data_IF_231390075742
#
_entry.id   IF_231390075742
#
_cell.length_a   1.000
_cell.length_b   1.000
_cell.length_c   1.000
_cell.angle_alpha   90.00
_cell.angle_beta   90.00
_cell.angle_gamma   90.00
#
_symmetry.space_group_name_H-M   'P 1'
#
loop_
_entity.id
_entity.type
_entity.pdbx_description
1 polymer ?
#
# COMPACT_ATOMS: atom_id res chain seq x y z
N UNK A 1 20.17 -28.57 -7.30
CA UNK A 1 21.39 -27.94 -6.15
C UNK A 1 22.04 -27.20 -5.91
N UNK A 2 21.33 -25.46 -5.41
CA UNK A 2 21.83 -24.44 -6.30
C UNK A 2 21.48 -23.43 -5.28
N UNK A 3 20.63 -23.32 -4.40
CA UNK A 3 19.99 -22.54 -3.56
C UNK A 3 20.52 -21.58 -2.24
N UNK A 4 21.31 -22.95 -1.60
CA UNK A 4 21.52 -22.80 -0.02
C UNK A 4 22.78 -22.42 0.03
N UNK A 5 23.73 -22.23 -1.15
CA UNK A 5 24.99 -21.96 -0.82
C UNK A 5 24.86 -20.22 -1.41
N UNK A 6 23.61 -19.36 -1.95
CA UNK A 6 23.43 -18.22 -2.28
C UNK A 6 22.78 -17.25 -1.11
N UNK A 7 22.10 -17.97 -0.65
CA UNK A 7 21.18 -16.92 0.87
C UNK A 7 22.50 -17.14 1.75
N UNK A 8 23.95 -18.10 1.83
CA UNK A 8 24.36 -18.08 3.32
C UNK A 8 25.57 -17.15 3.09
N UNK A 9 25.87 -16.32 1.46
CA UNK A 9 26.91 -15.55 0.88
C UNK A 9 25.90 -14.23 1.26
N UNK A 10 24.68 -13.85 1.33
CA UNK A 10 24.50 -12.87 1.90
C UNK A 10 24.28 -12.75 2.89
N UNK A 11 24.09 -13.14 3.78
CA UNK A 11 24.29 -12.98 5.68
C UNK A 11 26.04 -12.57 5.86
N UNK A 12 27.20 -12.88 5.41
CA UNK A 12 28.55 -12.45 5.09
C UNK A 12 29.29 -11.89 4.67
N UNK A 13 28.01 -10.72 4.04
CA UNK A 13 29.06 -9.75 2.68
C UNK A 13 28.40 -8.19 3.52
N UNK A 14 27.82 -8.24 4.56
CA UNK A 14 27.85 -6.61 4.94
C UNK A 14 28.58 -6.19 6.16
N UNK A 15 30.09 -6.07 5.86
CA UNK A 15 30.85 -5.08 6.14
C UNK A 15 30.27 -4.74 8.10
N UNK A 16 30.03 -5.62 8.85
CA UNK A 16 29.48 -5.17 10.33
C UNK A 16 28.34 -4.70 10.62
N UNK A 17 27.74 -4.21 9.25
CA UNK A 17 26.31 -3.60 9.83
C UNK A 17 25.07 -4.83 9.59
N UNK A 18 24.04 -4.85 10.15
CA UNK A 18 22.88 -5.59 9.77
C UNK A 18 22.57 -5.29 8.16
N UNK A 19 22.11 -6.86 7.89
CA UNK A 19 21.32 -6.33 6.53
C UNK A 19 20.01 -5.82 6.69
N UNK A 20 19.77 -4.63 5.93
CA UNK A 20 18.14 -3.97 5.79
C UNK A 20 17.49 -5.37 5.50
N UNK A 21 17.81 -6.01 4.39
CA UNK A 21 16.99 -6.98 3.70
C UNK A 21 16.60 -8.42 5.12
N UNK A 22 15.37 -8.93 4.97
CA UNK A 22 15.19 -10.14 5.53
C UNK A 22 14.44 -11.09 4.06
N UNK A 23 15.54 -12.14 4.03
CA UNK A 23 14.85 -13.42 3.21
C UNK A 23 13.66 -14.25 3.84
N UNK A 24 11.76 -13.83 2.52
CA UNK A 24 10.93 -14.05 3.23
C UNK A 24 10.79 -15.68 2.58
N UNK A 25 11.28 -15.31 1.17
CA UNK A 25 11.41 -17.36 0.22
C UNK A 25 12.55 -16.80 -0.66
N UNK A 26 12.12 -18.19 -1.36
CA UNK A 26 13.64 -18.21 -2.34
C UNK A 26 13.57 -16.44 -3.42
N UNK A 27 14.74 -16.19 -3.48
CA UNK A 27 14.49 -15.11 -4.04
C UNK A 27 13.35 -14.04 -4.17
N UNK A 28 12.89 -13.88 -2.52
CA UNK A 28 11.85 -12.43 -1.95
C UNK A 28 12.35 -11.93 -0.86
N UNK A 29 12.92 -10.81 -0.90
CA UNK A 29 13.20 -10.06 0.91
C UNK A 29 12.23 -9.23 0.94
N UNK A 30 12.20 -8.61 2.00
CA UNK A 30 11.43 -7.64 2.97
C UNK A 30 12.60 -6.49 3.12
N UNK A 31 13.19 -5.13 3.29
CA UNK A 31 13.28 -4.43 4.53
C UNK A 31 11.34 -3.62 4.63
N UNK A 32 11.46 -3.63 5.99
CA UNK A 32 10.59 -3.17 6.73
C UNK A 32 11.08 -1.59 7.93
N UNK A 33 10.26 -0.99 7.18
CA UNK A 33 10.65 0.54 7.86
C UNK A 33 10.37 0.56 9.09
N UNK A 34 11.53 1.54 9.96
CA UNK A 34 10.79 1.96 11.35
C UNK A 34 9.08 2.56 11.26
N UNK A 35 9.38 3.81 9.95
CA UNK A 35 7.95 4.31 10.30
C UNK A 35 6.82 3.67 9.59
N UNK A 36 6.04 3.26 10.44
CA UNK A 36 4.33 2.65 9.85
C UNK A 36 4.83 0.89 9.70
N UNK A 37 6.18 0.51 10.05
CA UNK A 37 6.50 -0.91 9.61
C UNK A 37 6.12 -1.17 8.21
N UNK A 38 6.29 -0.31 6.98
CA UNK A 38 6.19 -0.29 5.82
C UNK A 38 6.74 -1.08 4.95
N UNK A 39 6.71 -2.21 4.64
CA UNK A 39 7.52 -3.07 3.46
C UNK A 39 7.81 -2.67 2.00
N UNK A 40 8.82 -2.75 1.83
CA UNK A 40 9.55 -2.73 0.62
C UNK A 40 9.80 -4.04 0.60
N UNK A 41 9.52 -4.95 -0.92
CA UNK A 41 9.82 -5.82 -1.48
C UNK A 41 10.67 -5.97 -2.82
N UNK A 42 12.26 -6.92 -2.07
CA UNK A 42 12.62 -7.04 -3.33
C UNK A 42 12.52 -8.76 -3.84
N UNK A 43 12.51 -8.33 -5.58
CA UNK A 43 11.84 -9.88 -6.42
C UNK A 43 13.59 -10.23 -7.13
N UNK A 44 14.59 -11.16 -6.67
CA UNK A 44 15.73 -11.36 -7.65
C UNK A 44 14.87 -12.35 -8.70
N UNK A 45 15.75 -11.37 -10.31
CA UNK A 45 15.63 -11.94 -11.38
C UNK A 45 16.70 -12.32 -11.83
N UNK A 46 17.11 -12.56 -13.08
CA UNK A 46 17.88 -12.88 -14.47
C UNK A 46 18.99 -11.49 -14.06
N UNK A 47 18.42 -10.37 -14.21
CA UNK A 47 19.68 -9.08 -14.53
C UNK A 47 19.63 -8.37 -13.40
N UNK A 48 19.04 -8.62 -12.34
CA UNK A 48 19.22 -7.32 -11.18
C UNK A 48 17.38 -7.67 -10.78
N UNK A 49 16.79 -6.80 -9.63
CA UNK A 49 15.77 -6.55 -9.10
C UNK A 49 14.72 -6.43 -9.87
N UNK A 50 12.98 -6.60 -9.40
CA UNK A 50 11.87 -5.65 -9.14
C UNK A 50 11.87 -5.42 -8.00
N UNK A 51 11.92 -4.13 -7.47
CA UNK A 51 11.22 -2.98 -6.55
C UNK A 51 9.77 -2.79 -6.27
N UNK A 52 8.87 -3.37 -5.32
CA UNK A 52 8.02 -3.29 -5.07
C UNK A 52 7.83 -2.30 -3.47
N UNK A 53 7.03 -1.24 -4.30
CA UNK A 53 7.08 -0.45 -3.03
C UNK A 53 7.97 0.24 -1.88
N UNK A 54 8.72 1.27 -2.90
CA UNK A 54 10.11 1.30 -2.62
C UNK A 54 10.65 1.68 -1.06
N UNK A 55 10.00 2.20 -0.78
CA UNK A 55 10.30 2.85 0.95
C UNK A 55 9.45 4.02 1.25
N UNK A 56 9.34 4.38 2.28
CA UNK A 56 9.26 5.51 3.44
C UNK A 56 10.25 6.67 3.30
N UNK A 57 11.47 6.17 3.93
CA UNK A 57 12.13 7.09 4.39
C UNK A 57 13.39 7.45 3.17
N UNK A 58 13.79 8.34 2.68
CA UNK A 58 14.72 8.53 1.73
C UNK A 58 16.29 8.06 2.44
N UNK A 59 16.32 7.86 3.83
CA UNK A 59 17.73 7.49 4.62
C UNK A 59 17.84 6.21 4.12
N UNK A 60 16.47 5.31 4.17
CA UNK A 60 16.13 4.17 4.14
C UNK A 60 16.52 3.16 2.93
N UNK A 61 15.91 4.14 1.78
CA UNK A 61 16.10 3.80 0.41
C UNK A 61 17.23 3.87 -0.06
N UNK A 62 18.18 5.16 0.29
CA UNK A 62 19.75 5.52 0.05
C UNK A 62 20.38 3.80 0.50
N UNK A 63 20.18 3.47 2.17
CA UNK A 63 20.84 2.37 2.25
C UNK A 63 20.57 1.18 1.22
N UNK A 64 19.18 0.82 1.29
CA UNK A 64 19.05 -0.26 0.58
C UNK A 64 19.39 -0.36 -0.77
N UNK A 65 19.57 1.03 -1.25
CA UNK A 65 19.96 0.99 -2.77
C UNK A 65 21.76 0.44 -2.94
N UNK A 66 22.31 1.14 -1.69
CA UNK A 66 23.70 0.21 -1.33
C UNK A 66 23.76 -0.67 -1.16
N UNK A 67 23.00 -1.33 -0.37
CA UNK A 67 23.15 -3.05 0.18
C UNK A 67 22.38 -3.74 -1.58
N UNK A 68 21.82 -3.57 -1.62
CA UNK A 68 21.64 -3.80 -3.27
C UNK A 68 22.83 -4.13 -4.35
N UNK A 69 23.52 -2.43 -4.66
CA UNK A 69 24.76 -2.58 -5.73
C UNK A 69 25.75 -3.39 -4.77
N UNK A 70 25.99 -3.43 -3.49
CA UNK A 70 27.08 -4.56 -2.97
C UNK A 70 27.17 -5.84 -3.29
N UNK A 71 25.51 -6.06 -3.24
CA UNK A 71 25.08 -7.91 -3.68
C UNK A 71 25.12 -7.67 -5.21
N UNK A 72 25.90 -6.85 -5.94
CA UNK A 72 25.62 -6.94 -7.79
C UNK A 72 24.25 -6.51 -7.91
N UNK A 73 23.02 -6.96 -7.38
CA UNK A 73 21.33 -6.83 -7.79
C UNK A 73 21.12 -5.26 -7.80
N UNK A 74 21.02 -4.87 -9.59
CA UNK A 74 20.33 -3.73 -9.89
C UNK A 74 19.12 -3.82 -9.91
N UNK A 75 18.46 -2.18 -9.63
CA UNK A 75 17.04 -2.43 -9.62
C UNK A 75 16.91 -2.56 -11.39
N UNK A 76 15.91 -2.99 -12.06
CA UNK A 76 15.54 -3.34 -13.35
C UNK A 76 14.24 -3.01 -13.40
N UNK A 77 13.17 -2.63 -12.47
CA UNK A 77 12.04 -2.42 -12.96
C UNK A 77 11.24 -2.25 -10.88
N UNK A 78 10.90 -1.06 -11.48
CA UNK A 78 9.48 -0.73 -10.03
C UNK A 78 8.12 -0.92 -10.52
N UNK A 79 7.36 -1.40 -9.07
CA UNK A 79 5.90 -1.71 -8.81
C UNK A 79 5.27 -0.74 -7.77
N UNK A 80 4.32 0.34 -7.98
CA UNK A 80 3.88 0.42 -6.75
C UNK A 80 2.63 0.09 -6.75
N UNK A 81 1.94 -0.43 -5.73
CA UNK A 81 0.88 -1.46 -5.58
C UNK A 81 -0.31 -0.11 -5.55
N UNK A 82 -0.07 0.89 -5.04
CA UNK A 82 -1.16 1.94 -4.97
C UNK A 82 -0.53 3.03 -5.37
N UNK A 83 -2.04 4.48 -4.83
CA UNK A 83 -1.07 5.65 -5.82
C UNK A 83 -0.80 6.45 -4.05
N UNK A 84 -1.18 5.80 -2.90
CA UNK A 84 -0.64 6.35 -1.51
C UNK A 84 0.92 6.60 -1.32
N UNK A 85 1.06 7.91 -1.00
CA UNK A 85 2.72 8.62 -0.85
C UNK A 85 3.47 7.32 -0.48
N UNK A 86 3.27 6.43 0.75
CA UNK A 86 4.51 5.81 1.27
C UNK A 86 4.56 4.76 -0.10
N UNK A 87 4.26 4.70 -0.92
CA UNK A 87 3.97 3.24 -2.10
C UNK A 87 5.09 3.85 -3.07
N UNK A 88 5.28 5.37 -3.62
CA UNK A 88 5.36 5.75 -4.89
C UNK A 88 6.46 6.51 -4.64
N UNK A 89 7.07 6.58 -3.43
CA UNK A 89 8.63 7.75 -3.06
C UNK A 89 9.42 6.64 -4.04
N UNK A 90 10.45 7.55 -4.75
CA UNK A 90 11.58 6.64 -4.94
C UNK A 90 12.97 7.68 -4.80
N UNK A 91 14.29 7.25 -4.40
CA UNK A 91 15.55 7.41 -4.39
C UNK A 91 15.92 7.75 -5.55
N UNK A 92 17.03 8.87 -6.09
CA UNK A 92 17.78 8.62 -7.14
C UNK A 92 18.92 7.65 -6.91
N UNK A 93 19.34 7.07 -5.93
CA UNK A 93 20.36 5.71 -5.81
C UNK A 93 19.85 4.30 -6.46
N UNK A 94 18.63 4.29 -6.18
CA UNK A 94 17.70 3.52 -6.76
C UNK A 94 18.05 3.06 -8.23
N UNK A 95 18.43 4.33 -9.27
CA UNK A 95 18.32 4.48 -10.69
C UNK A 95 17.21 4.59 -11.15
N UNK A 96 17.32 4.38 -12.50
CA UNK A 96 16.48 5.03 -13.46
C UNK A 96 15.73 3.86 -14.12
N UNK A 97 15.52 2.84 -13.22
CA UNK A 97 14.62 1.34 -13.58
C UNK A 97 13.18 2.15 -14.06
N UNK A 98 12.69 1.56 -15.41
CA UNK A 98 11.18 1.98 -15.64
C UNK A 98 10.59 1.35 -13.96
N UNK A 99 8.76 2.09 -13.49
CA UNK A 99 8.63 2.23 -12.97
C UNK A 99 6.95 2.12 -13.35
N UNK A 100 6.48 1.13 -12.83
CA UNK A 100 4.93 0.72 -13.50
C UNK A 100 3.70 0.64 -11.77
N UNK A 101 2.46 0.60 -12.58
CA UNK A 101 1.50 0.55 -11.43
C UNK A 101 0.18 0.15 -12.78
N UNK A 102 -0.78 -0.30 -11.97
CA UNK A 102 -1.63 -0.16 -12.71
C UNK A 102 -2.62 1.24 -13.10
N UNK A 103 -3.21 0.97 -14.56
CA UNK A 103 -3.55 2.63 -15.28
C UNK A 103 -4.46 3.19 -14.45
N UNK A 104 -4.70 3.26 -13.50
CA UNK A 104 -5.82 3.49 -12.72
C UNK A 104 -4.75 4.52 -11.36
N UNK A 105 -3.80 3.41 -10.99
CA UNK A 105 -2.97 4.13 -10.21
C UNK A 105 -2.07 5.38 -11.04
N UNK A 106 -1.88 4.87 -11.98
CA UNK A 106 -0.75 6.16 -12.75
C UNK A 106 -1.47 6.95 -12.69
N UNK A 107 -3.06 7.17 -13.21
CA UNK A 107 -4.13 8.49 -13.85
C UNK A 107 -3.83 9.15 -12.26
N UNK A 108 -4.25 8.49 -11.17
CA UNK A 108 -4.76 9.23 -10.21
C UNK A 108 -3.38 10.34 -9.88
N UNK A 109 -2.21 9.17 -9.45
CA UNK A 109 -0.78 10.05 -9.38
C UNK A 109 -0.79 11.44 -10.01
N UNK A 110 -1.06 11.58 -11.70
CA UNK A 110 -0.80 12.41 -12.58
C UNK A 110 -1.86 13.68 -12.00
N UNK A 111 -3.07 13.18 -11.96
CA UNK A 111 -3.78 14.03 -11.73
C UNK A 111 -3.82 14.98 -10.42
N UNK A 112 -3.08 14.41 -9.03
CA UNK A 112 -2.63 14.79 -7.87
C UNK A 112 -1.60 16.06 -8.36
N UNK A 113 -0.73 15.16 -8.91
CA UNK A 113 0.67 16.44 -9.44
C UNK A 113 0.60 17.44 -10.23
N UNK A 114 -0.51 17.11 -10.76
CA UNK A 114 -1.52 18.18 -11.97
C UNK A 114 -1.50 19.42 -10.93
N UNK A 115 -2.16 19.48 -9.92
CA UNK A 115 -2.34 20.18 -8.84
C UNK A 115 -1.28 20.85 -8.44
N UNK A 116 -1.18 22.67 -8.35
CA UNK A 116 0.04 23.32 -7.63
C UNK A 116 0.02 23.20 -6.06
N UNK A 117 -0.59 22.70 -5.02
CA UNK A 117 -0.67 22.31 -3.87
C UNK A 117 -0.73 20.87 -3.37
N UNK A 118 -0.76 20.17 -4.18
CA UNK A 118 -0.89 19.08 -3.76
C UNK A 118 0.28 18.34 -2.75
N UNK A 119 1.46 18.99 -2.35
CA UNK A 119 2.18 18.47 -1.26
C UNK A 119 1.25 19.07 -0.09
N UNK A 120 0.26 19.83 -0.11
CA UNK A 120 -0.16 20.32 0.97
C UNK A 120 -1.59 19.16 1.42
N UNK A 121 -2.04 18.86 -0.26
CA UNK A 121 -2.64 18.15 0.28
C UNK A 121 -2.52 16.46 0.65
N UNK A 122 -1.46 16.40 0.21
CA UNK A 122 -0.65 15.26 0.53
C UNK A 122 -0.39 14.83 2.11
N UNK A 123 -0.04 15.93 2.95
CA UNK A 123 0.42 16.31 4.13
C UNK A 123 -0.97 16.97 4.86
N UNK A 124 -2.60 17.09 4.31
CA UNK A 124 -3.62 17.68 5.04
C UNK A 124 -3.98 16.41 5.76
N UNK A 125 -3.77 15.39 5.74
CA UNK A 125 -4.43 14.06 6.18
C UNK A 125 -3.15 13.09 7.20
N UNK A 126 -2.39 13.74 7.60
CA UNK A 126 -0.80 13.46 8.08
C UNK A 126 -0.31 13.93 9.54
N UNK A 127 -0.43 13.31 10.30
CA UNK A 127 0.04 14.17 11.56
C UNK A 127 1.31 14.73 11.42
N UNK A 128 1.64 16.33 11.86
CA UNK A 128 2.10 17.25 11.45
C UNK A 128 3.85 16.23 11.63
N UNK A 129 4.33 15.89 12.46
CA UNK A 129 5.35 14.81 13.11
C UNK A 129 5.76 13.95 12.01
N UNK A 130 4.69 13.42 11.33
CA UNK A 130 4.66 12.33 10.30
C UNK A 130 4.93 13.10 8.59
N UNK A 131 4.13 14.21 8.63
CA UNK A 131 4.06 14.83 7.07
C UNK A 131 5.59 15.93 7.22
N UNK A 132 6.49 16.31 8.38
CA UNK A 132 7.57 16.67 8.23
C UNK A 132 8.73 15.79 7.53
N UNK A 133 8.38 14.46 7.93
CA UNK A 133 9.49 13.62 7.36
C UNK A 133 9.24 12.98 6.31
N UNK A 134 7.93 13.15 6.15
CA UNK A 134 7.72 12.74 4.36
C UNK A 134 8.68 13.14 3.75
N UNK A 135 9.90 12.73 2.79
CA UNK A 135 10.63 13.03 1.45
C UNK A 135 9.76 13.36 0.32
N UNK A 136 8.94 14.12 0.08
CA UNK A 136 8.27 14.53 -0.78
C UNK A 136 8.14 14.41 -2.04
N UNK A 137 9.74 15.14 -2.03
CA UNK A 137 10.65 15.84 -3.60
C UNK A 137 10.52 14.45 -4.09
N UNK A 138 10.74 13.10 -3.30
CA UNK A 138 10.94 11.67 -4.37
C UNK A 138 9.79 11.63 -4.54
N UNK A 139 8.73 11.70 -4.63
CA UNK A 139 7.22 11.55 -5.34
C UNK A 139 8.01 11.06 -6.70
N UNK A 140 7.42 10.25 -7.57
CA UNK A 140 7.57 10.04 -8.89
C UNK A 140 6.33 9.65 -9.18
N UNK A 141 6.13 10.09 -10.71
CA UNK A 141 5.37 9.40 -11.89
C UNK A 141 5.83 7.75 -12.27
N UNK A 142 4.81 6.94 -12.23
CA UNK A 142 4.96 5.68 -12.75
C UNK A 142 4.24 5.51 -13.90
N UNK A 143 4.31 4.28 -14.53
CA UNK A 143 4.16 3.84 -16.18
C UNK A 143 2.78 3.08 -15.94
N UNK A 144 1.53 3.36 -16.73
CA UNK A 144 0.10 3.00 -15.75
C UNK A 144 0.20 2.05 -16.79
N UNK A 145 0.19 0.37 -16.75
CA UNK A 145 0.15 -0.91 -17.13
C UNK A 145 -1.31 -0.63 -17.73
N UNK A 146 -1.65 -1.18 -19.00
CA UNK A 146 -2.80 -0.99 -19.98
C UNK A 146 -3.62 -2.56 -18.91
N UNK A 147 -4.93 -1.94 -19.15
CA UNK A 147 -5.64 -3.06 -18.04
C UNK A 147 -5.82 -4.45 -18.70
N UNK A 148 -5.80 -4.83 -19.23
CA UNK A 148 -5.25 -6.61 -20.41
C UNK A 148 -3.94 -6.53 -19.63
N UNK A 149 -2.92 -5.90 -18.81
CA UNK A 149 -1.54 -6.65 -18.87
C UNK A 149 -2.01 -7.46 -17.35
N UNK A 150 -1.75 -8.56 -17.09
CA UNK A 150 -1.46 -9.54 -16.53
C UNK A 150 -0.36 -9.03 -15.34
N UNK A 151 0.75 -9.59 -16.01
CA UNK A 151 1.59 -9.29 -15.41
C UNK A 151 2.53 -8.16 -15.48
N UNK A 152 3.58 -8.18 -14.44
CA UNK A 152 4.85 -7.04 -14.44
C UNK A 152 5.53 -7.59 -15.19
N UNK A 153 6.22 -6.31 -16.81
CA UNK A 153 6.90 -6.40 -17.92
C UNK A 153 8.16 -6.55 -16.76
N UNK A 154 8.87 -7.44 -16.55
CA UNK A 154 10.38 -7.22 -16.34
C UNK A 154 10.92 -9.01 -16.71
N UNK A 155 12.54 -8.83 -16.65
CA UNK A 155 12.95 -10.10 -16.74
C UNK A 155 13.17 -10.86 -15.34
N UNK A 156 12.28 -11.62 -15.00
CA UNK A 156 12.21 -12.33 -13.78
C UNK A 156 11.21 -13.43 -13.31
N UNK A 157 11.17 -13.74 -12.32
CA UNK A 157 9.77 -14.71 -11.94
C UNK A 157 8.48 -13.83 -12.69
N UNK A 158 7.15 -14.70 -12.84
CA UNK A 158 5.92 -14.19 -13.59
C UNK A 158 5.56 -13.35 -12.25
N UNK A 159 5.60 -12.13 -12.34
CA UNK A 159 4.52 -11.37 -10.95
C UNK A 159 3.16 -11.08 -11.60
N UNK A 160 1.89 -11.50 -11.05
CA UNK A 160 1.00 -11.78 -11.73
C UNK A 160 -0.24 -10.40 -11.05
N UNK A 161 -0.67 -9.45 -11.90
CA UNK A 161 -1.18 -8.05 -11.38
C UNK A 161 -2.66 -8.41 -10.81
N UNK A 162 -2.57 -8.47 -9.46
CA UNK A 162 -4.28 -8.93 -9.12
C UNK A 162 -4.93 -6.89 -8.97
N UNK A 163 -5.31 -6.80 -9.92
CA UNK A 163 -5.92 -5.51 -9.41
C UNK A 163 -7.39 -5.12 -9.11
N UNK A 164 -7.80 -4.27 -8.17
CA UNK A 164 -8.85 -4.66 -7.40
C UNK A 164 -8.95 -2.85 -6.57
N UNK A 165 -10.28 -2.61 -6.79
CA UNK A 165 -10.65 -1.28 -5.76
C UNK A 165 -10.80 -1.38 -4.46
N UNK A 166 -10.31 -1.72 -3.82
CA UNK A 166 -10.72 -2.16 -2.65
C UNK A 166 -10.20 -0.71 -1.65
N UNK A 167 -9.00 -0.26 -1.56
CA UNK A 167 -8.40 0.67 -0.50
C UNK A 167 -7.88 2.07 -1.02
N UNK A 168 -7.30 1.62 -2.23
CA UNK A 168 -7.29 3.06 -3.40
C UNK A 168 -7.81 2.79 -4.86
N UNK A 169 -7.78 3.87 -5.46
CA UNK A 169 -7.71 4.03 -6.98
C UNK A 169 -6.92 3.02 -7.71
N UNK A 170 -6.79 2.03 -8.25
CA UNK A 170 -6.30 1.12 -8.93
C UNK A 170 -5.05 0.26 -7.97
N UNK A 171 -5.57 0.15 -7.03
CA UNK A 171 -4.92 -0.27 -5.97
C UNK A 171 -4.78 -1.97 -6.86
N UNK A 172 -3.48 -2.72 -6.74
CA UNK A 172 -2.98 -3.74 -7.13
C UNK A 172 -2.39 -4.89 -5.71
N UNK A 173 -2.86 -6.10 -5.55
CA UNK A 173 -2.10 -6.81 -5.05
C UNK A 173 -1.36 -7.91 -5.78
N UNK A 174 0.27 -8.29 -5.91
CA UNK A 174 1.04 -9.20 -6.65
C UNK A 174 1.01 -10.35 -6.33
N UNK A 175 0.90 -11.32 -7.30
CA UNK A 175 1.20 -13.11 -7.06
C UNK A 175 2.81 -13.07 -7.82
N UNK A 176 3.44 -13.40 -6.72
CA UNK A 176 4.79 -14.61 -7.31
C UNK A 176 4.48 -15.79 -7.33
N UNK A 177 3.72 -16.23 -8.55
CA UNK A 177 3.46 -17.84 -8.03
C UNK A 177 4.75 -18.94 -8.25
N UNK A 178 5.78 -19.00 -8.82
CA UNK A 178 6.72 -19.79 -8.91
C UNK A 178 7.01 -19.44 -7.13
N UNK A 179 7.31 -18.37 -6.51
CA UNK A 179 7.38 -18.48 -5.22
C UNK A 179 6.12 -18.71 -4.40
N UNK A 180 5.27 -18.54 -4.43
CA UNK A 180 3.47 -19.08 -3.64
C UNK A 180 3.96 -18.02 -2.76
N UNK A 181 4.12 -16.56 -2.94
CA UNK A 181 4.38 -14.78 -2.42
C UNK A 181 3.23 -14.16 -3.22
N UNK A 182 2.22 -13.87 -2.17
CA UNK A 182 1.59 -12.49 -2.05
C UNK A 182 1.89 -10.94 -1.28
N UNK A 183 2.05 -9.93 -2.74
CA UNK A 183 2.48 -8.70 -1.69
C UNK A 183 0.71 -8.21 -1.85
N UNK A 184 0.47 -7.48 -1.07
CA UNK A 184 -0.81 -7.61 -0.75
C UNK A 184 -1.41 -5.90 -1.17
N UNK A 185 0.02 -4.70 -0.81
CA UNK A 185 -0.33 -3.87 -0.78
C UNK A 185 -1.12 -3.40 0.96
N UNK A 186 -1.81 -2.51 0.71
CA UNK A 186 -2.63 -1.82 2.11
C UNK A 186 -3.95 -2.90 2.71
N UNK A 187 -3.62 -4.00 2.13
CA UNK A 187 -4.48 -4.72 2.92
C UNK A 187 -3.96 -6.19 3.64
N UNK A 188 -4.86 -6.68 4.19
CA UNK A 188 -4.09 -8.18 5.17
C UNK A 188 -3.03 -7.73 6.08
N UNK A 189 -2.92 -6.15 6.48
CA UNK A 189 -2.39 -5.80 7.67
C UNK A 189 -2.68 -6.98 8.99
N UNK A 190 -1.71 -6.95 9.77
CA UNK A 190 -1.69 -7.63 11.44
C UNK A 190 -1.83 -6.21 12.20
N UNK A 191 -1.41 -4.80 12.25
CA UNK A 191 -1.26 -3.36 12.60
C UNK A 191 -2.48 -2.85 12.24
N UNK A 192 -2.94 -2.43 11.03
CA UNK A 192 -3.35 -1.71 10.49
C UNK A 192 -4.65 -2.45 10.07
N UNK A 193 -6.12 -1.60 10.48
CA UNK A 193 -7.79 -1.81 10.16
C UNK A 193 -7.39 -1.74 8.62
N UNK A 194 -8.80 -1.69 8.10
CA UNK A 194 -9.27 -1.84 6.58
C UNK A 194 -9.60 -0.55 6.52
N UNK A 195 -9.23 0.15 5.36
CA UNK A 195 -8.93 0.98 5.20
C UNK A 195 -10.32 1.38 3.31
N UNK A 196 -10.97 1.04 3.44
CA UNK A 196 -11.67 1.21 2.16
C UNK A 196 -11.52 2.64 1.62
N UNK A 197 -11.52 3.06 0.22
CA UNK A 197 -11.40 3.83 -0.89
C UNK A 197 -12.56 4.82 0.00
N UNK A 198 -12.87 5.70 0.66
CA UNK A 198 -14.03 6.39 0.85
C UNK A 198 -14.97 7.46 -0.11
N UNK A 199 -13.73 7.86 -1.14
CA UNK A 199 -14.26 8.34 -2.45
C UNK A 199 -15.07 7.57 -4.04
N UNK A 200 -14.74 6.13 -3.13
CA UNK A 200 -15.52 5.44 -4.13
C UNK A 200 -17.30 5.21 -3.80
N UNK A 201 -17.60 5.11 -5.02
CA UNK A 201 -19.56 4.71 -4.99
C UNK A 201 -19.75 3.88 -4.16
N UNK A 202 -19.12 2.65 -3.76
CA UNK A 202 -19.56 1.75 -2.88
C UNK A 202 -17.97 1.06 -1.92
N UNK A 203 -17.24 2.22 -1.10
CA UNK A 203 -16.36 1.94 -0.62
C UNK A 203 -16.38 0.48 0.24
N UNK A 204 -17.26 -0.32 0.85
CA UNK A 204 -17.62 -1.10 1.46
C UNK A 204 -17.54 -2.14 0.59
N UNK A 205 -18.52 -2.40 -0.62
CA UNK A 205 -18.71 -3.58 -1.65
C UNK A 205 -17.03 -3.94 -2.41
N UNK A 206 -16.89 -2.34 -2.66
CA UNK A 206 -15.27 -2.47 -3.04
C UNK A 206 -14.52 -3.33 -2.30
N UNK A 207 -14.43 -3.12 -1.20
CA UNK A 207 -13.28 -3.98 -0.40
C UNK A 207 -13.71 -5.19 -0.12
N UNK A 208 -14.89 -5.74 -0.26
CA UNK A 208 -15.74 -7.63 0.06
C UNK A 208 -15.20 -7.57 -1.62
N UNK A 209 -15.07 -7.27 -2.41
CA UNK A 209 -14.45 -7.66 -4.06
C UNK A 209 -13.00 -7.55 -3.61
N UNK A 210 -11.88 -6.70 -3.38
CA UNK A 210 -10.37 -7.31 -3.53
C UNK A 210 -10.57 -8.56 -2.35
N UNK A 211 -11.13 -8.23 -1.12
CA UNK A 211 -11.00 -9.70 -0.19
C UNK A 211 -11.30 -10.94 -0.72
N UNK A 212 -12.20 -11.21 -1.98
CA UNK A 212 -12.69 -12.16 -2.49
C UNK A 212 -11.81 -12.44 -3.35
N UNK A 213 -10.99 -11.69 -4.34
CA UNK A 213 -10.33 -11.86 -5.34
C UNK A 213 -9.12 -12.24 -4.45
N UNK A 214 -8.18 -12.21 -3.24
CA UNK A 214 -7.62 -12.32 -2.49
C UNK A 214 -7.39 -13.98 -2.01
N UNK A 215 -8.93 -14.18 -1.46
CA UNK A 215 -9.12 -15.21 -1.72
C UNK A 215 -9.31 -16.89 -2.55
N UNK A 216 -9.51 -16.22 -3.43
CA UNK A 216 -9.31 -17.14 -4.67
C UNK A 216 -8.31 -17.58 -5.03
N UNK A 217 -7.50 -16.71 -4.58
CA UNK A 217 -5.26 -17.25 -4.42
C UNK A 217 -5.25 -17.53 -3.43
N UNK A 218 -5.70 -17.79 -2.55
CA UNK A 218 -4.68 -18.07 -0.76
C UNK A 218 -4.20 -19.60 -0.50
N UNK A 219 -5.04 -20.20 -1.31
CA UNK A 219 -4.90 -21.91 -1.03
C UNK A 219 -3.44 -21.43 -1.79
N UNK A 220 -2.98 -21.24 -2.77
CA UNK A 220 -1.94 -21.12 -3.31
C UNK A 220 -0.53 -19.95 -2.70
N UNK A 221 -0.58 -19.29 -1.71
CA UNK A 221 -0.13 -18.51 -1.49
C UNK A 221 0.62 -19.99 -0.11
N UNK A 222 1.81 -19.03 0.10
CA UNK A 222 3.01 -19.74 1.45
C UNK A 222 3.50 -18.75 1.89
N UNK A 223 3.55 -17.20 1.67
CA UNK A 223 3.90 -16.21 2.38
C UNK A 223 3.24 -14.75 1.89
N UNK A 224 2.51 -14.11 2.83
CA UNK A 224 1.79 -12.93 2.90
C UNK A 224 2.60 -11.63 3.40
N UNK A 225 3.00 -10.93 2.20
CA UNK A 225 3.56 -9.35 2.48
C UNK A 225 2.34 -8.28 2.48
N UNK A 226 1.86 -7.95 3.79
CA UNK A 226 0.75 -6.87 3.57
C UNK A 226 1.87 -5.77 3.57
N UNK A 227 1.44 -4.34 3.19
CA UNK A 227 2.29 -2.74 2.84
C UNK A 227 2.41 -2.22 4.00
N UNK A 228 1.94 -2.75 5.38
CA UNK A 228 2.27 -2.29 6.58
C UNK A 228 2.53 -3.39 7.64
N UNK A 229 3.27 -3.66 8.26
CA UNK A 229 2.75 -4.39 9.58
C UNK A 229 3.79 -5.79 9.19
N UNK A 230 3.59 -7.15 9.62
CA UNK A 230 4.32 -8.54 9.66
C UNK A 230 3.84 -9.30 8.19
N UNK A 231 5.05 -9.49 7.84
CA UNK A 231 5.45 -11.27 7.25
C UNK A 231 4.52 -12.13 7.87
N UNK A 232 3.04 -12.77 6.67
CA UNK A 232 2.43 -13.79 7.63
C UNK A 232 3.08 -14.90 6.47
N UNK A 233 2.64 -16.44 7.41
CA UNK A 233 2.64 -17.88 6.57
C UNK A 233 1.59 -17.78 6.11
N UNK A 234 1.59 -19.35 5.22
CA UNK A 234 0.32 -19.72 4.77
C UNK A 234 -0.94 -19.54 5.82
N UNK A 235 -0.72 -20.10 6.80
CA UNK A 235 -1.82 -20.34 7.48
C UNK A 235 -2.38 -18.97 7.98
N UNK A 236 -2.07 -17.75 7.77
CA UNK A 236 -2.28 -16.45 8.07
C UNK A 236 -3.06 -15.74 7.35
N UNK A 237 -3.04 -16.56 5.65
CA UNK A 237 -3.81 -15.88 4.72
C UNK A 237 -4.86 -15.32 4.65
N UNK A 238 -5.72 -16.81 4.88
CA UNK A 238 -7.24 -16.30 5.11
C UNK A 238 -7.36 -16.03 6.68
N UNK A 239 -6.95 -16.21 7.53
CA UNK A 239 -6.92 -15.55 8.91
C UNK A 239 -7.27 -14.03 8.72
N UNK A 240 -6.16 -13.23 7.98
CA UNK A 240 -5.70 -12.13 7.76
C UNK A 240 -7.10 -11.48 7.18
N UNK A 241 -7.55 -12.49 6.08
CA UNK A 241 -8.98 -12.25 5.21
C UNK A 241 -10.26 -12.19 5.90
N UNK A 242 -10.45 -13.04 6.78
CA UNK A 242 -11.37 -13.06 7.65
C UNK A 242 -11.68 -12.11 8.62
N UNK A 243 -10.43 -11.81 9.10
CA UNK A 243 -10.33 -10.66 10.20
C UNK A 243 -10.98 -9.15 9.47
N UNK A 244 -10.47 -8.90 8.09
CA UNK A 244 -10.55 -7.66 7.67
C UNK A 244 -12.12 -7.95 7.10
N UNK A 245 -12.74 -8.65 6.67
CA UNK A 245 -14.11 -9.20 6.22
C UNK A 245 -14.69 -9.03 7.60
N UNK A 246 -14.80 -9.25 8.48
CA UNK A 246 -15.44 -9.40 9.89
C UNK A 246 -15.42 -8.00 10.24
N UNK A 247 -13.96 -7.10 10.23
CA UNK A 247 -14.25 -5.59 10.23
C UNK A 247 -14.78 -4.77 9.43
N UNK A 248 -14.88 -5.24 8.17
CA UNK A 248 -15.95 -4.69 7.13
C UNK A 248 -17.24 -4.73 7.00
N UNK A 249 -17.59 -5.73 7.51
CA UNK A 249 -19.06 -6.39 8.03
C UNK A 249 -19.36 -5.84 8.73
N UNK A 250 -19.09 -5.37 10.25
CA UNK A 250 -19.32 -4.52 11.10
C UNK A 250 -19.41 -3.20 10.94
N UNK A 251 -18.44 -2.28 10.24
CA UNK A 251 -18.69 -1.08 9.34
C UNK A 251 -20.00 -1.07 8.49
N UNK A 252 -20.53 -2.40 7.20
CA UNK A 252 -21.72 -2.36 6.96
C UNK A 252 -22.98 -2.13 7.73
N UNK A 253 -22.86 -3.03 9.01
CA UNK A 253 -24.03 -3.38 9.46
C UNK A 253 -24.37 -2.18 10.62
N UNK A 254 -23.47 -1.30 10.79
CA UNK A 254 -23.48 0.19 11.69
C UNK A 254 -22.98 -0.64 12.77
N UNK A 255 -22.42 -1.56 13.62
CA UNK A 255 -21.63 -1.97 14.42
C UNK A 255 -20.39 -1.90 14.85
N UNK A 256 -19.55 -1.25 15.95
CA UNK A 256 -18.02 -1.15 16.29
C UNK A 256 -17.73 -2.38 15.98
N UNK A 257 -16.71 -2.49 15.50
CA UNK A 257 -15.85 -4.20 14.87
C UNK A 257 -15.33 -4.40 16.64
N UNK A 258 -15.06 -5.66 16.77
CA UNK A 258 -14.37 -6.30 17.68
C UNK A 258 -13.11 -6.74 16.90
N UNK A 259 -12.09 -5.68 16.96
CA UNK A 259 -10.58 -6.22 16.51
C UNK A 259 -9.51 -5.92 17.13
N UNK A 260 -8.16 -6.24 17.37
CA UNK A 260 -7.66 -6.55 17.99
C UNK A 260 -6.40 -5.38 17.83
N UNK A 261 -6.83 -5.07 16.75
CA UNK A 261 -6.03 -3.84 15.57
C UNK A 261 -6.13 -2.45 16.54
N UNK A 262 -7.58 -2.21 17.11
CA UNK A 262 -8.31 -1.35 18.11
C UNK A 262 -7.92 -1.28 19.23
N UNK A 263 -7.79 0.12 20.09
CA UNK A 263 -7.96 -0.15 21.29
C UNK A 263 -6.49 0.15 22.17
N UNK A 264 -6.91 -0.29 23.45
CA UNK A 264 -5.49 0.91 24.06
C UNK A 264 -4.40 -0.06 23.58
N UNK A 265 -4.57 -1.68 23.28
CA UNK A 265 -3.64 -2.65 23.49
C UNK A 265 -2.89 -2.68 21.68
N UNK A 266 -3.37 -1.77 20.97
CA UNK A 266 -3.31 -1.80 19.34
C UNK A 266 -1.87 -1.27 19.01
N UNK A 267 -1.21 -1.59 18.68
CA UNK A 267 0.82 -1.60 18.15
C UNK A 267 0.60 -0.30 17.51
N UNK A 268 -0.32 0.00 16.52
CA UNK A 268 -0.18 1.26 16.13
C UNK A 268 -1.03 2.29 17.01
N UNK A 269 -1.30 1.98 17.90
CA UNK A 269 -1.83 3.10 18.95
C UNK A 269 -0.71 4.39 19.20
N UNK A 270 1.07 3.48 19.25
CA UNK A 270 2.10 4.17 19.28
C UNK A 270 2.78 5.01 18.34
N UNK A 271 2.35 4.77 16.74
CA UNK A 271 2.69 5.29 15.68
C UNK A 271 1.71 6.37 15.14
N UNK A 272 0.36 5.82 15.59
CA UNK A 272 -0.68 5.89 15.19
C UNK A 272 -1.15 7.30 14.30
N UNK A 273 -1.41 7.81 13.25
CA UNK A 273 -2.27 8.71 13.08
C UNK A 273 -3.64 9.02 13.32
N UNK A 274 -3.69 10.19 14.65
CA UNK A 274 -4.96 9.90 15.17
C UNK A 274 -6.07 10.14 14.13
N UNK A 275 -5.64 10.69 12.96
CA UNK A 275 -6.73 10.58 11.53
C UNK A 275 -7.24 9.60 11.57
N UNK A 276 -5.97 8.85 10.81
CA UNK A 276 -6.12 7.07 10.39
C UNK A 276 -6.81 6.68 11.45
N UNK A 277 -6.69 6.41 13.10
CA UNK A 277 -7.25 5.83 14.10
C UNK A 277 -8.96 6.37 14.12
N UNK A 278 -9.08 7.47 14.19
CA UNK A 278 -10.21 8.37 14.44
C UNK A 278 -11.16 8.49 13.13
N UNK A 279 -11.00 6.94 12.50
CA UNK A 279 -11.89 7.22 10.79
C UNK A 279 -13.34 7.86 11.55
N UNK A 280 -13.82 8.55 11.32
CA UNK A 280 -15.25 9.21 11.85
C UNK A 280 -16.16 8.85 11.15
N UNK A 281 -16.04 7.30 11.14
CA UNK A 281 -17.34 6.23 10.91
C UNK A 281 -18.92 6.38 12.23
N UNK A 282 -17.81 7.51 13.13
CA UNK A 282 -19.25 7.64 13.79
C UNK A 282 -19.87 8.77 13.59
N UNK A 283 -20.20 9.47 12.00
CA UNK A 283 -21.36 10.13 11.87
C UNK A 283 -22.71 9.40 12.14
N UNK A 284 -23.29 9.44 12.75
CA UNK A 284 -25.39 9.03 12.93
C UNK A 284 -25.46 10.22 12.34
N UNK A 285 -26.25 10.15 11.33
CA UNK A 285 -27.51 10.46 11.11
C UNK A 285 -27.77 11.99 11.37
N UNK A 286 -27.92 12.14 12.73
CA UNK A 286 -28.60 12.73 14.04
C UNK A 286 -27.69 14.35 13.94
N UNK A 287 -26.09 14.41 13.83
CA UNK A 287 -25.86 15.57 13.81
C UNK A 287 -25.29 16.81 12.96
N UNK A 288 -25.62 16.72 11.56
CA UNK A 288 -26.01 17.41 10.62
C UNK A 288 -27.39 18.62 10.86
N UNK A 289 -27.71 18.41 11.82
CA UNK A 289 -29.12 19.22 11.66
C UNK A 289 -29.06 20.33 12.38
N UNK A 290 -27.53 20.61 13.11
CA UNK A 290 -27.53 22.12 14.18
C UNK A 290 -26.43 23.20 13.24
N UNK A 291 -25.99 23.05 12.51
CA UNK A 291 -25.69 24.12 11.60
C UNK A 291 -25.94 24.82 10.25
N UNK A 292 -27.52 25.64 10.99
CA UNK A 292 -28.56 26.24 10.25
C UNK A 292 -27.63 27.18 8.96
N UNK A 293 -28.23 26.23 7.61
CA UNK A 293 -28.29 27.14 6.17
C UNK A 293 -29.14 27.87 6.36
N UNK A 294 -29.26 29.19 5.80
CA UNK A 294 -30.86 29.93 5.67
C UNK A 294 -31.34 29.08 4.56
N UNK A 295 -32.30 29.17 5.05
CA UNK A 295 -33.57 29.08 3.96
C UNK A 295 -34.01 29.44 2.97
N UNK A 296 -33.49 29.14 1.66
CA UNK A 296 -33.77 29.56 0.34
C UNK A 296 -35.39 29.31 -0.06
N UNK A 297 -36.54 30.09 0.21
CA UNK A 297 -37.50 30.11 -0.64
C UNK A 297 -37.67 29.92 -1.77
N UNK A 298 -38.55 28.77 -2.25
CA UNK A 298 -38.38 28.36 -4.08
C UNK A 298 -39.55 28.83 -4.52
N UNK A 299 -40.31 30.06 -3.93
CA UNK A 299 -41.44 30.83 -4.87
C UNK A 299 -41.40 32.03 -4.72
N UNK A 300 -40.37 33.04 -5.45
CA UNK A 300 -40.88 34.28 -6.00
C UNK A 300 -40.71 33.97 -7.86
N UNK A 301 -41.93 34.18 -8.20
CA UNK A 301 -42.13 34.68 -9.77
C UNK A 301 -41.83 36.13 -10.30
N UNK A 302 -40.87 36.36 -10.90
CA UNK A 302 -41.10 37.75 -11.52
C UNK A 302 -41.87 38.22 -12.06
N UNK A 303 -42.85 39.22 -11.09
CA UNK A 303 -43.91 40.11 -11.34
C UNK A 303 -43.36 41.60 -12.93
N UNK A 304 -43.90 41.35 -14.10
CA UNK A 304 -43.86 41.95 -15.06
C UNK A 304 -44.74 43.37 -14.77
N UNK A 305 -43.90 44.52 -14.85
CA UNK A 305 -44.15 45.92 -14.32
C UNK A 305 -44.09 46.98 -16.00
N UNK A 306 -45.40 47.75 -15.94
CA UNK A 306 -46.14 47.79 -17.67
C UNK A 306 -45.08 48.76 -17.96
#
# INVERSE_FOLDING_TARGET
>A
MGGAGRLDKWLQTTGGRSPMLTPVAEGVLVHQSELLQNNTVVVQGRAGVLLIDPGIQGSEMACLASDLHELGQPVVAGFSTHPDWDHVLWHAELGEAPRYGTARCAAFLRDLLSNADWKARVSEGLPPEIAEEIPLDLFGLITGLPAETAHVPWDGPDVRILEHPAHAQGHAALLIEERRVLVAGDMLSDILIPFPDLDAANPIGDYLIGLRLLEDVADDVAVVIPGHGSVGGAGQVRARISQDRAYVHALRDGHAPDDPRIGPSATVGKVGCPACMNGNYNTSPEEESATGRPNRDPLRTPEVAP
#
